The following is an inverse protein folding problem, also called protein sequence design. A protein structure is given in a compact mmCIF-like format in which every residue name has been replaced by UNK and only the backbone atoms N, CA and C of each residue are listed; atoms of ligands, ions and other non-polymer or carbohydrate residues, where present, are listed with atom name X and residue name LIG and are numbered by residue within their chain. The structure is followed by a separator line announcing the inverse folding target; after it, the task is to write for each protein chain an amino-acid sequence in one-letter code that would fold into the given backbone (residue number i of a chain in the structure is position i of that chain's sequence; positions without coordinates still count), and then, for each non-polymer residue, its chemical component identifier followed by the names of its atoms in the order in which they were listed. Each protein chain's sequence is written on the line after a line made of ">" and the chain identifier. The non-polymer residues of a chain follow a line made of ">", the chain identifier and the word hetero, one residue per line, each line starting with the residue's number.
data_IF_402995342474
#
_entry.id   IF_402995342474
#
_cell.length_a   1.000
_cell.length_b   1.000
_cell.length_c   1.000
_cell.angle_alpha   90.00
_cell.angle_beta   90.00
_cell.angle_gamma   90.00
#
_symmetry.space_group_name_H-M   'P 1'
#
loop_
_entity.id
_entity.type
_entity.pdbx_description
1 polymer ?
#
# COMPACT_ATOMS: atom_id res chain seq x y z
N UNK A 1 -12.84 -3.61 -12.78
CA UNK A 1 -13.18 -2.14 -12.38
C UNK A 1 -12.31 -2.13 -10.25
N UNK A 2 -11.10 -2.06 -10.40
CA UNK A 2 -10.84 -1.78 -9.17
C UNK A 2 -11.21 -0.84 -8.47
N UNK A 3 -12.15 -1.25 -7.19
CA UNK A 3 -12.09 -0.80 -5.68
C UNK A 3 -10.67 -0.63 -4.71
N UNK A 4 -11.12 0.62 -4.52
CA UNK A 4 -10.21 0.70 -3.33
C UNK A 4 -10.92 1.77 -2.47
N UNK A 5 -10.91 1.25 -0.82
CA UNK A 5 -11.47 2.20 -0.34
C UNK A 5 -10.64 2.38 0.79
N UNK A 6 -10.80 3.74 1.83
CA UNK A 6 -10.58 3.94 2.55
C UNK A 6 -11.04 4.39 3.49
N UNK A 7 -10.51 4.63 4.22
CA UNK A 7 -11.39 4.77 6.08
C UNK A 7 -10.40 5.96 6.88
N UNK A 8 -11.07 6.93 6.84
CA UNK A 8 -10.34 8.37 7.56
C UNK A 8 -9.44 7.66 8.42
N UNK A 9 -7.83 8.05 8.47
CA UNK A 9 -7.24 7.67 9.34
C UNK A 9 -6.56 8.64 9.81
N UNK A 10 -6.41 9.91 9.44
CA UNK A 10 -6.01 11.03 10.21
C UNK A 10 -6.82 12.21 10.62
N UNK A 11 -6.81 12.77 11.38
CA UNK A 11 -7.56 14.47 10.99
C UNK A 11 -6.81 15.50 10.94
N UNK A 12 -5.17 14.93 11.27
CA UNK A 12 -4.22 15.90 10.66
C UNK A 12 -2.86 15.27 10.21
N UNK A 13 -2.77 14.45 8.67
CA UNK A 13 -1.60 14.14 8.69
C UNK A 13 -0.66 15.19 8.55
N UNK A 14 0.75 14.95 8.52
CA UNK A 14 1.80 16.00 8.74
C UNK A 14 2.76 16.22 7.27
N UNK A 15 2.76 14.48 6.96
CA UNK A 15 3.52 14.56 5.41
C UNK A 15 3.03 13.60 4.92
N UNK A 16 2.67 13.74 3.38
CA UNK A 16 1.87 12.85 2.65
C UNK A 16 2.78 13.31 1.17
N UNK A 17 2.70 12.27 0.37
CA UNK A 17 3.02 12.60 -1.54
C UNK A 17 2.52 10.99 -1.98
N UNK A 18 2.49 11.47 -3.37
CA UNK A 18 2.00 10.51 -4.32
C UNK A 18 3.66 9.86 -4.78
N UNK A 19 3.87 8.67 -4.60
CA UNK A 19 4.79 7.85 -5.43
C UNK A 19 4.66 8.13 -6.67
N UNK A 20 6.32 8.23 -7.35
CA UNK A 20 6.25 8.16 -9.06
C UNK A 20 5.83 6.49 -9.22
N UNK A 21 5.56 6.50 -10.73
CA UNK A 21 5.27 5.28 -11.32
C UNK A 21 5.99 4.09 -10.69
N UNK A 22 5.42 2.92 -9.89
CA UNK A 22 6.91 2.03 -9.05
C UNK A 22 6.99 0.58 -9.88
N UNK A 23 6.57 0.79 -11.12
CA UNK A 23 6.39 -0.34 -12.61
C UNK A 23 6.12 0.33 -13.91
N UNK A 24 6.65 0.17 -15.30
CA UNK A 24 6.40 0.17 -15.77
C UNK A 24 5.41 -1.27 -16.59
N UNK A 25 5.15 -1.32 -17.89
CA UNK A 25 3.85 -2.36 -17.94
C UNK A 25 4.55 -3.56 -18.30
N UNK A 26 3.99 -4.76 -17.74
CA UNK A 26 4.39 -5.69 -17.84
C UNK A 26 5.83 -5.99 -16.79
N UNK A 27 5.82 -5.63 -15.84
CA UNK A 27 6.66 -5.11 -14.91
C UNK A 27 5.81 -5.30 -13.62
N UNK A 28 6.66 -6.62 -12.99
CA UNK A 28 6.20 -6.62 -11.74
C UNK A 28 6.90 -5.07 -10.66
N UNK A 29 6.30 -4.85 -9.34
CA UNK A 29 6.82 -4.56 -8.65
C UNK A 29 6.73 -4.53 -7.10
N UNK A 30 7.74 -4.09 -6.01
CA UNK A 30 8.01 -4.54 -4.73
C UNK A 30 7.23 -3.37 -3.82
N UNK A 31 6.43 -2.70 -3.59
CA UNK A 31 6.72 -1.03 -2.98
C UNK A 31 6.07 -1.28 -1.20
N UNK A 32 6.85 -0.22 -0.53
CA UNK A 32 6.60 0.27 0.30
C UNK A 32 6.91 1.68 0.48
N UNK A 33 5.76 1.96 1.17
CA UNK A 33 6.12 3.76 1.86
C UNK A 33 7.66 3.64 2.86
N UNK A 34 8.19 4.54 3.29
CA UNK A 34 9.01 5.08 4.02
C UNK A 34 8.75 4.53 5.21
N UNK A 35 9.46 4.37 6.44
CA UNK A 35 9.13 4.62 7.64
C UNK A 35 8.34 5.56 8.29
N UNK A 36 7.60 4.67 9.02
CA UNK A 36 6.27 5.75 9.53
C UNK A 36 5.11 6.13 8.63
N UNK A 37 5.23 5.85 7.36
CA UNK A 37 4.01 6.60 6.46
C UNK A 37 3.45 4.75 6.59
N UNK A 38 2.25 5.59 6.07
CA UNK A 38 1.00 4.51 5.63
C UNK A 38 0.53 4.79 4.21
N UNK A 39 -0.27 3.84 3.54
CA UNK A 39 -0.47 3.95 2.08
C UNK A 39 -1.80 4.66 2.63
N UNK A 40 -2.17 5.84 2.00
CA UNK A 40 -3.65 6.09 2.18
C UNK A 40 -4.40 6.25 1.07
N UNK A 41 -3.52 5.67 -0.14
CA UNK A 41 -4.17 5.99 -1.80
C UNK A 41 -3.34 5.09 -2.64
N UNK A 42 -4.06 4.69 -3.73
CA UNK A 42 -3.45 4.72 -4.63
C UNK A 42 -3.82 5.06 -5.92
N UNK A 43 -2.88 5.07 -6.96
CA UNK A 43 -3.04 5.20 -8.04
C UNK A 43 -3.05 4.68 -9.61
N UNK A 44 -3.93 4.54 -10.32
CA UNK A 44 -2.74 3.25 -11.84
C UNK A 44 -3.46 4.31 -13.01
N UNK A 45 -2.35 3.91 -13.80
CA UNK A 45 -2.56 4.09 -15.26
C UNK A 45 -2.68 2.89 -16.37
N UNK A 46 -3.89 2.69 -17.06
CA UNK A 46 -3.93 1.42 -17.61
C UNK A 46 -3.69 1.80 -19.34
N UNK A 47 -2.94 0.66 -20.25
CA UNK A 47 -2.85 1.01 -21.11
C UNK A 47 -3.34 0.00 -22.02
N UNK A 48 -4.31 0.00 -23.03
CA UNK A 48 -5.00 -1.25 -23.73
C UNK A 48 -3.82 -1.98 -24.78
N UNK A 49 -2.69 -1.46 -25.27
CA UNK A 49 -1.63 -2.00 -25.66
C UNK A 49 -0.82 -2.84 -25.14
N UNK A 50 -0.91 -3.33 -23.86
CA UNK A 50 0.07 -3.66 -23.10
C UNK A 50 -0.93 -4.99 -22.17
N UNK A 51 -2.39 -4.04 -21.80
CA UNK A 51 -3.56 -4.87 -21.39
C UNK A 51 -2.82 -4.64 -19.69
N UNK A 52 -2.50 -3.88 -19.68
CA UNK A 52 -2.28 -3.68 -18.27
C UNK A 52 -1.64 -2.14 -17.21
N UNK A 53 -1.20 -2.37 -16.64
CA UNK A 53 -1.39 -1.07 -15.83
C UNK A 53 -0.29 -0.53 -14.95
N UNK A 54 0.65 0.76 -14.59
CA UNK A 54 1.41 1.40 -14.13
C UNK A 54 0.73 1.97 -12.80
N UNK A 55 1.22 1.91 -11.98
CA UNK A 55 0.79 1.96 -10.06
C UNK A 55 1.86 3.07 -9.58
N UNK A 56 0.91 3.96 -9.01
CA UNK A 56 1.56 4.73 -7.74
C UNK A 56 0.84 4.70 -6.43
N UNK A 57 1.35 5.08 -5.23
CA UNK A 57 0.89 4.79 -4.32
C UNK A 57 0.94 6.52 -3.33
N UNK A 58 -0.39 6.81 -2.91
CA UNK A 58 -0.19 7.68 -1.65
C UNK A 58 0.27 7.23 -0.60
N UNK A 59 1.30 7.96 0.09
CA UNK A 59 1.87 7.29 1.41
C UNK A 59 2.03 8.67 2.32
N UNK A 60 0.79 8.83 3.73
CA UNK A 60 1.06 9.74 4.37
C UNK A 60 1.58 9.42 5.97
N UNK A 61 2.40 10.24 6.57
CA UNK A 61 2.76 10.24 8.05
C UNK A 61 2.41 11.23 8.94
N UNK A 62 1.66 10.76 10.29
CA UNK A 62 1.94 11.65 11.04
C UNK A 62 2.31 11.23 12.09
N UNK A 63 2.89 12.46 13.41
CA UNK A 63 3.25 12.21 14.49
C UNK A 63 2.73 11.48 15.65
N UNK A 64 1.16 11.12 15.46
CA UNK A 64 0.40 10.40 16.20
C UNK A 64 0.30 8.78 15.51
N UNK A 65 0.85 8.21 14.39
CA UNK A 65 0.45 7.30 14.01
C UNK A 65 1.91 6.51 13.97
N UNK A 66 2.44 5.47 14.71
CA UNK A 66 3.58 4.80 14.66
C UNK A 66 3.00 3.15 14.35
N UNK A 67 4.05 2.55 13.61
CA UNK A 67 4.11 1.26 12.78
C UNK A 67 5.05 0.20 13.43
N UNK A 68 4.71 -0.62 13.85
CA UNK A 68 5.59 -2.25 13.86
C UNK A 68 5.04 -3.46 13.77
N UNK A 69 6.16 -4.55 13.96
CA UNK A 69 5.79 -5.42 13.28
C UNK A 69 4.78 -5.83 12.66
N UNK A 70 5.61 -5.82 11.38
CA UNK A 70 5.24 -5.70 9.88
C UNK A 70 5.48 -7.02 9.15
N UNK A 71 4.31 -7.38 8.47
CA UNK A 71 4.26 -8.70 7.95
C UNK A 71 3.70 -8.52 6.71
N UNK A 72 4.03 -9.61 5.67
CA UNK A 72 3.79 -9.49 4.23
C UNK A 72 2.57 -10.55 4.22
N UNK A 73 1.76 -10.44 3.49
CA UNK A 73 0.59 -11.56 3.12
C UNK A 73 1.33 -12.66 2.05
N UNK A 74 0.67 -13.97 2.12
CA UNK A 74 0.57 -14.70 0.64
C UNK A 74 -0.32 -13.75 -0.25
N UNK A 75 -0.62 -14.43 -1.77
CA UNK A 75 -0.71 -13.92 -2.36
C UNK A 75 -2.37 -13.77 -2.41
N UNK A 76 -3.07 -12.79 -2.19
CA UNK A 76 -4.43 -12.85 -1.82
C UNK A 76 -5.21 -12.87 -2.83
N UNK A 77 -5.39 -13.13 -4.26
CA UNK A 77 -6.35 -13.07 -5.09
C UNK A 77 -5.63 -14.11 -6.28
N UNK A 78 -6.24 -14.57 -6.81
CA UNK A 78 -6.10 -15.71 -8.16
C UNK A 78 -6.06 -14.74 -9.44
N UNK A 79 -5.23 -15.05 -10.38
CA UNK A 79 -5.91 -14.30 -11.79
C UNK A 79 -7.49 -14.30 -12.35
N UNK A 80 -7.89 -13.26 -13.04
CA UNK A 80 -9.61 -12.89 -13.96
C UNK A 80 -9.97 -13.65 -12.37
N UNK A 81 -10.03 -13.27 -11.22
CA UNK A 81 -11.13 -12.96 -9.99
C UNK A 81 -10.96 -11.79 -9.40
N UNK A 82 -12.45 -11.16 -9.19
CA UNK A 82 -12.96 -10.56 -8.51
C UNK A 82 -12.30 -10.37 -7.23
N UNK A 83 -11.32 -9.92 -6.65
CA UNK A 83 -11.24 -10.06 -4.63
C UNK A 83 -11.35 -8.69 -4.11
N UNK A 84 -11.75 -8.42 -2.73
CA UNK A 84 -11.53 -8.02 -1.94
C UNK A 84 -10.64 -8.07 -0.52
N UNK A 85 -9.66 -7.08 -0.02
CA UNK A 85 -9.01 -7.87 0.87
C UNK A 85 -8.94 -6.38 1.41
N UNK A 86 -9.12 -6.40 2.94
CA UNK A 86 -9.20 -5.85 4.09
C UNK A 86 -8.56 -6.20 5.16
N UNK A 87 -7.44 -5.08 5.28
CA UNK A 87 -6.61 -4.91 6.09
C UNK A 87 -6.71 -5.25 7.63
N UNK A 88 -5.89 -5.98 8.06
CA UNK A 88 -6.35 -6.91 9.42
C UNK A 88 -6.90 -5.88 10.88
N UNK A 89 -7.69 -5.95 11.47
CA UNK A 89 -7.89 -5.20 12.63
C UNK A 89 -6.51 -4.39 13.66
N UNK A 90 -6.29 -3.60 14.21
CA UNK A 90 -5.41 -2.86 15.01
C UNK A 90 -4.05 -2.89 13.81
N UNK A 91 -4.09 -2.96 12.65
CA UNK A 91 -3.20 -2.26 11.23
C UNK A 91 -3.38 -1.53 10.75
N UNK A 92 -2.30 -0.97 9.96
CA UNK A 92 -1.98 0.07 8.91
C UNK A 92 -1.43 -0.90 7.63
N UNK A 93 -1.68 -0.39 6.18
CA UNK A 93 -1.27 -1.20 5.20
C UNK A 93 0.10 0.01 4.94
N UNK A 94 0.83 -0.64 4.69
CA UNK A 94 2.39 0.26 4.26
C UNK A 94 3.06 0.04 3.11
N UNK A 95 2.86 -1.59 2.33
CA UNK A 95 2.86 -1.89 0.99
C UNK A 95 2.37 -2.49 0.18
N UNK A 96 2.57 -2.54 -1.07
CA UNK A 96 1.82 -3.47 -2.09
C UNK A 96 2.99 -4.33 -2.99
N UNK A 97 2.87 -5.43 -3.64
CA UNK A 97 3.78 -6.59 -4.11
C UNK A 97 2.56 -6.69 -5.26
N UNK A 98 3.00 -6.52 -6.38
CA UNK A 98 2.07 -7.30 -7.92
C UNK A 98 2.87 -7.78 -8.81
N UNK A 99 2.30 -8.36 -9.50
CA UNK A 99 3.24 -9.04 -10.61
C UNK A 99 1.89 -9.08 -12.10
N UNK A 100 2.30 -9.42 -12.81
CA UNK A 100 1.61 -9.13 -14.35
C UNK A 100 2.08 -10.72 -14.76
N UNK A 101 0.59 -11.29 -15.42
CA UNK A 101 0.94 -12.61 -16.25
C UNK A 101 0.25 -12.28 -17.63
N UNK A 102 0.71 -12.46 -18.65
CA UNK A 102 0.15 -11.56 -20.33
C UNK A 102 -0.92 -13.07 -20.69
N UNK A 103 -0.40 -13.70 -19.75
CA UNK A 103 -1.59 -15.26 -20.25
C UNK A 103 -2.74 -15.19 -19.76
N UNK A 104 -2.77 -14.13 -18.88
CA UNK A 104 -4.66 -13.80 -18.02
C UNK A 104 -4.56 -12.37 -17.98
N UNK A 105 -3.38 -11.71 -18.81
CA UNK A 105 -3.62 -10.09 -18.81
C UNK A 105 -4.43 -9.30 -17.53
N UNK A 106 -3.68 -10.39 -16.30
CA UNK A 106 -4.03 -9.57 -15.43
C UNK A 106 -3.13 -9.75 -13.85
N UNK A 107 -2.95 -9.11 -12.59
CA UNK A 107 -1.96 -9.11 -12.31
C UNK A 107 -2.71 -9.94 -10.23
N UNK A 108 -1.81 -10.43 -9.78
CA UNK A 108 -1.42 -10.80 -8.57
C UNK A 108 -1.19 -9.80 -7.31
N UNK A 109 -1.40 -9.67 -6.66
CA UNK A 109 -1.47 -8.94 -5.38
C UNK A 109 -0.75 -9.93 -3.62
N UNK A 110 -0.23 -9.21 -3.41
CA UNK A 110 0.59 -9.58 -1.99
C UNK A 110 0.52 -7.62 -1.28
N UNK A 111 0.12 -7.78 -0.07
CA UNK A 111 0.26 -6.42 0.93
C UNK A 111 1.06 -6.86 2.10
N UNK A 112 1.69 -5.52 2.17
CA UNK A 112 2.43 -5.75 3.61
C UNK A 112 1.54 -4.39 4.45
N UNK A 113 1.51 -5.00 5.59
CA UNK A 113 0.51 -4.25 6.97
C UNK A 113 1.12 -4.30 8.11
N UNK A 114 1.72 -3.60 8.71
CA UNK A 114 1.87 -3.37 10.37
C UNK A 114 1.13 -2.85 11.48
N UNK A 115 1.45 -3.24 12.41
CA UNK A 115 0.66 -2.91 13.83
C UNK A 115 0.89 -1.84 14.23
N UNK A 116 -0.63 -1.41 14.81
CA UNK A 116 -0.43 0.12 15.04
C UNK A 116 0.34 0.08 16.25
N UNK A 117 1.27 1.45 16.44
CA UNK A 117 2.36 1.28 17.84
C UNK A 117 1.84 2.39 17.99
N UNK A 118 2.34 2.66 19.59
CA UNK A 118 2.30 3.71 20.55
C UNK A 118 3.83 4.94 19.99
N UNK A 119 3.72 6.02 19.60
CA UNK A 119 4.74 6.74 19.02
C UNK A 119 5.43 7.40 20.51
N UNK A 120 6.44 7.34 20.07
CA UNK A 120 7.33 7.54 21.43
C UNK A 120 7.90 8.83 21.17
N UNK A 121 7.43 9.84 21.81
CA UNK A 121 7.62 11.53 21.74
C UNK A 121 8.85 11.92 22.21
N UNK A 122 9.73 12.19 21.48
CA UNK A 122 10.64 12.45 21.54
C UNK A 122 10.59 13.81 22.44
N UNK A 123 9.85 14.31 22.77
CA UNK A 123 9.05 15.27 24.13
C UNK A 123 9.59 14.47 25.58
N UNK A 124 9.09 13.51 25.47
CA UNK A 124 9.21 12.44 26.92
C UNK A 124 10.21 11.96 26.91
N UNK A 125 11.01 12.01 26.58
CA UNK A 125 12.55 11.01 27.48
C UNK A 125 12.39 11.27 28.67
N UNK A 126 12.80 10.09 29.62
CA UNK A 126 12.66 10.15 30.99
C UNK A 126 14.20 10.82 30.71
N UNK A 127 14.17 11.82 32.03
CA UNK A 127 15.19 12.38 32.42
C UNK A 127 15.91 10.85 33.54
#
# INVERSE_FOLDING_TARGET
>A
MWEFGCKDTFDSASECFLSPNVNDFNQKFTFECPPQHIITGMSSYHNNKHEDRRWQFHCCRSNSHCTTDCVWTPFVNWFSEYFHWTVPNHNYLVGAESYHENKHEDRRWKYKYCAKAECLDCHKAPQ
#
